data_IF_071118317616
#
_entry.id   IF_071118317616
#
_cell.length_a   1.000
_cell.length_b   1.000
_cell.length_c   1.000
_cell.angle_alpha   90.00
_cell.angle_beta   90.00
_cell.angle_gamma   90.00
#
_symmetry.space_group_name_H-M   'P 1'
#
loop_
_entity.id
_entity.type
_entity.pdbx_description
1 polymer ?
#
# COMPACT_ATOMS: atom_id res chain seq x y z
N UNK A 1 -6.50 -16.36 -53.74
CA UNK A 1 -6.25 -17.78 -53.80
C UNK A 1 -5.49 -17.85 -52.73
N UNK A 2 -5.95 -18.48 -51.66
CA UNK A 2 -5.59 -18.50 -49.93
C UNK A 2 -5.37 -20.13 -49.80
N UNK A 3 -3.89 -20.24 -49.56
CA UNK A 3 -3.60 -21.80 -49.22
C UNK A 3 -3.27 -21.63 -47.54
N UNK A 4 -4.36 -22.30 -46.73
CA UNK A 4 -4.01 -22.30 -45.28
C UNK A 4 -2.54 -23.37 -45.38
N UNK A 5 -1.55 -23.15 -44.85
CA UNK A 5 -0.31 -23.77 -44.22
C UNK A 5 -1.35 -24.40 -42.73
N UNK A 6 -1.38 -26.07 -43.03
CA UNK A 6 -1.56 -26.59 -41.79
C UNK A 6 -0.33 -26.96 -41.00
N UNK A 7 -0.59 -26.38 -39.69
CA UNK A 7 0.34 -26.59 -38.75
C UNK A 7 0.55 -28.03 -38.48
N UNK A 8 1.75 -29.04 -38.84
CA UNK A 8 1.96 -30.45 -37.96
C UNK A 8 3.19 -30.00 -36.90
N UNK A 9 2.37 -29.27 -35.35
CA UNK A 9 2.87 -29.35 -34.51
C UNK A 9 2.46 -31.07 -33.90
N UNK A 10 2.96 -31.61 -33.70
CA UNK A 10 3.36 -32.93 -32.96
C UNK A 10 3.25 -32.57 -31.62
N UNK A 11 2.15 -32.26 -30.66
CA UNK A 11 1.90 -32.11 -29.45
C UNK A 11 3.15 -33.36 -28.66
N UNK A 12 4.04 -33.04 -28.35
CA UNK A 12 5.08 -33.70 -27.51
C UNK A 12 4.79 -33.28 -26.08
N UNK A 13 4.21 -34.67 -25.34
CA UNK A 13 3.93 -34.63 -24.14
C UNK A 13 4.90 -34.67 -23.48
N UNK A 14 5.32 -33.92 -22.60
CA UNK A 14 6.43 -34.08 -21.87
C UNK A 14 6.40 -34.61 -20.93
N UNK A 15 6.75 -35.74 -20.54
CA UNK A 15 6.33 -37.05 -19.60
C UNK A 15 7.64 -36.99 -18.93
N UNK A 16 7.29 -37.63 -18.14
CA UNK A 16 8.48 -37.32 -16.78
C UNK A 16 9.56 -36.61 -16.35
N UNK A 17 9.29 -35.67 -15.44
CA UNK A 17 10.69 -34.87 -14.85
C UNK A 17 11.74 -35.96 -15.06
N UNK A 18 12.62 -35.47 -15.50
CA UNK A 18 14.02 -35.71 -15.48
C UNK A 18 14.85 -35.66 -14.02
N UNK A 19 14.40 -36.55 -13.27
CA UNK A 19 15.47 -36.52 -12.45
C UNK A 19 16.31 -36.51 -12.48
N UNK A 20 17.73 -35.74 -12.41
CA UNK A 20 18.90 -35.85 -12.45
C UNK A 20 19.85 -36.37 -11.09
N UNK A 21 20.05 -37.97 -12.07
CA UNK A 21 20.66 -38.52 -11.02
C UNK A 21 21.96 -38.33 -10.62
N UNK A 22 22.45 -38.01 -9.51
CA UNK A 22 23.57 -38.15 -9.02
C UNK A 22 25.02 -39.50 -9.66
N UNK A 23 25.84 -38.98 -10.02
CA UNK A 23 26.75 -40.17 -10.67
C UNK A 23 28.46 -39.72 -10.10
N UNK A 24 29.25 -40.36 -10.18
CA UNK A 24 30.53 -40.33 -10.11
C UNK A 24 30.85 -39.51 -10.91
N UNK A 25 30.67 -39.08 -12.06
CA UNK A 25 31.17 -38.09 -13.17
C UNK A 25 30.62 -36.67 -13.07
N UNK A 26 29.34 -36.31 -12.54
CA UNK A 26 28.75 -35.52 -11.80
C UNK A 26 28.49 -35.09 -10.78
N UNK A 27 29.19 -35.72 -10.08
CA UNK A 27 29.36 -35.57 -8.57
C UNK A 27 30.32 -34.50 -8.08
N UNK A 28 31.44 -34.01 -9.34
CA UNK A 28 32.49 -33.24 -8.45
C UNK A 28 32.41 -32.00 -9.37
N UNK A 29 31.35 -31.53 -10.23
CA UNK A 29 31.30 -30.61 -10.64
C UNK A 29 29.98 -30.27 -9.88
N UNK A 30 29.18 -31.20 -9.53
CA UNK A 30 27.74 -30.81 -8.77
C UNK A 30 28.52 -30.00 -6.80
N UNK A 31 29.25 -30.71 -6.59
CA UNK A 31 29.89 -30.47 -5.81
C UNK A 31 30.66 -29.28 -5.50
N UNK A 32 31.15 -28.56 -6.52
CA UNK A 32 31.46 -27.07 -7.06
C UNK A 32 30.62 -26.06 -6.64
N UNK A 33 29.16 -26.49 -7.55
CA UNK A 33 28.08 -25.57 -7.56
C UNK A 33 27.13 -25.69 -6.81
N UNK A 34 26.76 -26.60 -5.91
CA UNK A 34 26.12 -26.87 -4.88
C UNK A 34 26.83 -25.96 -3.97
N UNK A 35 26.17 -25.17 -3.54
CA UNK A 35 25.89 -24.38 -2.09
C UNK A 35 26.56 -25.62 -1.06
N UNK A 36 28.08 -24.92 -0.30
CA UNK A 36 28.57 -26.01 0.50
C UNK A 36 27.78 -26.04 2.06
N UNK A 37 27.03 -25.20 1.81
CA UNK A 37 26.32 -24.28 3.06
C UNK A 37 24.68 -24.89 2.66
N UNK A 38 23.99 -25.91 2.90
CA UNK A 38 22.29 -26.44 3.53
C UNK A 38 21.65 -25.84 4.83
N UNK A 39 20.75 -25.87 4.62
CA UNK A 39 20.29 -25.66 5.62
C UNK A 39 19.91 -27.01 6.54
N UNK A 40 20.14 -26.98 7.98
CA UNK A 40 20.09 -27.88 8.86
C UNK A 40 19.10 -27.63 9.92
N UNK A 41 18.27 -28.39 9.44
CA UNK A 41 16.95 -28.71 10.32
C UNK A 41 17.27 -29.24 11.83
N UNK A 42 16.16 -28.53 12.73
CA UNK A 42 16.06 -28.87 14.32
C UNK A 42 14.53 -28.34 14.08
N UNK A 43 13.56 -29.03 15.42
CA UNK A 43 12.57 -28.95 15.49
C UNK A 43 11.90 -27.43 15.46
N UNK A 44 12.72 -26.57 16.31
CA UNK A 44 12.54 -25.60 16.92
C UNK A 44 13.24 -24.44 16.21
N UNK A 45 13.97 -24.42 15.44
CA UNK A 45 14.81 -23.71 14.31
C UNK A 45 15.67 -24.26 13.53
N UNK A 46 16.43 -23.47 12.81
CA UNK A 46 17.11 -23.92 11.62
C UNK A 46 18.19 -23.18 11.62
N UNK A 47 19.45 -23.60 11.29
CA UNK A 47 20.65 -23.17 10.20
C UNK A 47 20.62 -22.72 9.11
N UNK A 48 20.81 -21.49 9.02
CA UNK A 48 21.04 -21.43 7.86
C UNK A 48 23.11 -20.64 7.23
N UNK A 49 23.83 -21.34 6.41
CA UNK A 49 25.01 -20.10 6.34
C UNK A 49 25.95 -20.53 8.51
N UNK A 50 25.85 -18.72 9.03
CA UNK A 50 26.22 -19.30 10.64
C UNK A 50 25.24 -18.36 11.38
N UNK A 51 24.08 -18.87 10.72
CA UNK A 51 23.12 -17.96 11.50
C UNK A 51 21.88 -19.08 11.84
N UNK A 52 21.23 -18.76 13.31
CA UNK A 52 20.05 -19.45 13.61
C UNK A 52 18.75 -18.49 13.35
N UNK A 53 18.00 -19.38 12.85
CA UNK A 53 16.58 -19.00 12.20
C UNK A 53 15.99 -19.51 12.97
N UNK A 54 14.40 -19.06 13.02
CA UNK A 54 13.19 -19.41 13.70
C UNK A 54 12.05 -18.72 12.88
N UNK A 55 10.86 -19.46 12.98
CA UNK A 55 9.58 -19.16 12.16
C UNK A 55 8.51 -18.82 13.28
N UNK A 56 7.72 -18.02 13.58
CA UNK A 56 6.23 -17.17 14.74
C UNK A 56 5.30 -17.53 13.55
N UNK A 57 4.42 -18.36 13.48
CA UNK A 57 3.09 -18.11 12.54
C UNK A 57 2.10 -17.28 13.60
N UNK A 58 1.36 -16.62 13.13
CA UNK A 58 0.48 -16.16 14.14
C UNK A 58 -0.87 -16.80 13.55
N UNK A 59 -1.30 -16.96 14.76
CA UNK A 59 -2.99 -17.67 15.00
C UNK A 59 -4.08 -17.38 15.41
N UNK A 60 -3.56 -16.56 16.61
CA UNK A 60 -4.81 -15.45 17.60
C UNK A 60 -4.58 -14.50 17.10
N UNK A 61 -5.02 -13.76 16.89
CA UNK A 61 -5.04 -12.59 16.20
C UNK A 61 -6.39 -11.31 17.08
N UNK A 62 -5.61 -10.09 17.48
CA UNK A 62 -6.91 -8.94 17.68
C UNK A 62 -8.19 -9.00 17.64
N UNK A 63 -9.50 -8.79 18.26
CA UNK A 63 -10.77 -8.73 17.79
C UNK A 63 -10.49 -7.09 17.36
N UNK A 64 -10.15 -6.15 17.54
CA UNK A 64 -9.87 -5.18 17.10
C UNK A 64 -9.00 -4.49 16.60
N UNK A 65 -9.08 -4.14 15.08
CA UNK A 65 -7.34 -3.53 14.67
C UNK A 65 -7.49 -2.46 14.59
N UNK A 66 -5.95 -1.87 15.12
CA UNK A 66 -5.66 -0.75 14.98
C UNK A 66 -4.96 -0.13 14.14
N UNK A 67 -4.38 0.83 13.65
CA UNK A 67 -3.00 1.44 12.54
C UNK A 67 -2.23 1.05 12.71
N UNK A 68 -1.82 0.29 11.94
CA UNK A 68 -0.10 -0.30 12.10
C UNK A 68 0.45 -0.79 13.42
N UNK A 69 -0.62 -2.18 14.19
CA UNK A 69 -0.34 -2.75 14.99
C UNK A 69 0.92 -3.80 15.21
N UNK A 70 1.40 -4.17 14.04
CA UNK A 70 2.63 -4.58 13.72
C UNK A 70 3.53 -3.77 13.60
N UNK A 71 3.15 -2.49 13.98
CA UNK A 71 5.17 -2.37 13.35
C UNK A 71 5.70 -2.20 15.03
N UNK A 72 4.77 -2.53 16.08
CA UNK A 72 6.12 -3.01 17.13
C UNK A 72 6.97 -4.25 16.83
N UNK A 73 6.50 -4.96 16.13
CA UNK A 73 7.26 -6.13 15.87
C UNK A 73 8.28 -5.80 14.54
N UNK A 74 7.77 -5.59 13.62
CA UNK A 74 8.70 -4.85 12.70
C UNK A 74 9.78 -3.69 13.12
N UNK A 75 9.58 -3.18 13.77
CA UNK A 75 10.89 -2.22 14.39
C UNK A 75 12.07 -2.74 15.50
N UNK A 76 11.70 -4.34 15.69
CA UNK A 76 12.93 -5.00 16.16
C UNK A 76 13.66 -5.38 14.93
N UNK A 77 14.95 -5.38 16.08
CA UNK A 77 15.99 -6.07 15.25
C UNK A 77 15.73 -7.24 14.82
N UNK A 78 16.38 -7.59 13.72
CA UNK A 78 17.02 -9.16 13.03
C UNK A 78 15.49 -9.99 13.36
N UNK A 79 14.06 -9.04 13.42
CA UNK A 79 12.90 -9.45 12.78
C UNK A 79 12.87 -9.26 11.22
N UNK A 80 12.33 -10.35 10.75
CA UNK A 80 11.51 -10.44 9.34
C UNK A 80 10.10 -10.39 9.94
N UNK A 81 8.50 -9.73 9.24
CA UNK A 81 7.19 -9.95 9.46
C UNK A 81 7.34 -10.08 7.85
N UNK A 82 6.49 -11.51 7.40
CA UNK A 82 5.94 -11.49 6.21
C UNK A 82 3.92 -11.50 6.78
N UNK A 83 3.31 -11.09 5.35
CA UNK A 83 2.08 -11.05 5.26
C UNK A 83 1.36 -11.73 4.21
N UNK A 84 0.88 -12.90 4.21
CA UNK A 84 0.27 -13.48 2.92
C UNK A 84 -1.21 -13.14 2.53
N UNK A 85 -1.45 -12.60 1.75
CA UNK A 85 -2.93 -12.31 1.89
C UNK A 85 -3.57 -12.93 0.01
N UNK A 86 -4.96 -13.36 0.89
CA UNK A 86 -5.92 -13.37 -0.38
C UNK A 86 -7.26 -12.95 -0.44
N UNK A 87 -7.98 -12.66 -1.70
CA UNK A 87 -9.16 -12.81 -1.73
C UNK A 87 -9.90 -13.66 -1.27
N UNK A 88 -11.10 -13.92 -0.73
CA UNK A 88 -11.69 -14.64 -0.91
C UNK A 88 -13.26 -14.04 -1.21
N UNK A 89 -14.31 -14.37 -2.63
CA UNK A 89 -15.25 -14.43 -2.96
C UNK A 89 -16.45 -14.52 -2.16
N UNK A 90 -17.31 -13.84 -2.23
CA UNK A 90 -18.87 -13.83 -1.43
C UNK A 90 -19.35 -15.60 -1.50
N UNK A 91 -19.26 -15.88 -2.52
CA UNK A 91 -19.63 -17.46 -2.72
C UNK A 91 -18.81 -18.29 -1.92
N UNK A 92 -17.84 -18.28 -2.11
CA UNK A 92 -16.65 -19.21 -1.52
C UNK A 92 -17.06 -19.05 0.40
N UNK A 93 -16.64 -17.28 0.47
CA UNK A 93 -17.01 -17.29 2.01
C UNK A 93 -18.41 -17.23 2.61
N UNK A 94 -19.92 -17.89 1.96
CA UNK A 94 -20.77 -18.03 2.44
C UNK A 94 -20.52 -19.55 2.90
N UNK A 95 -19.63 -20.27 1.46
CA UNK A 95 -20.02 -21.91 1.72
C UNK A 95 -18.73 -22.12 3.06
N UNK A 96 -17.78 -21.40 3.01
CA UNK A 96 -16.98 -22.00 4.13
C UNK A 96 -17.24 -21.75 5.65
N UNK A 97 -18.01 -20.56 5.60
CA UNK A 97 -19.01 -19.44 7.20
C UNK A 97 -20.02 -20.46 7.47
N UNK A 98 -20.62 -21.79 6.47
CA UNK A 98 -21.88 -22.31 7.23
C UNK A 98 -21.12 -23.46 7.02
N UNK A 99 -19.49 -24.17 6.62
CA UNK A 99 -19.11 -25.10 7.01
C UNK A 99 -18.83 -25.38 8.96
N UNK A 100 -18.27 -23.72 9.00
CA UNK A 100 -17.39 -23.05 10.16
C UNK A 100 -18.78 -23.26 11.10
N UNK A 101 -19.48 -22.69 11.00
CA UNK A 101 -20.81 -22.79 12.00
C UNK A 101 -21.68 -24.17 12.15
N UNK A 102 -21.39 -24.70 11.43
CA UNK A 102 -21.93 -25.98 11.24
C UNK A 102 -21.53 -27.12 11.90
N UNK A 103 -20.15 -27.02 12.30
CA UNK A 103 -19.03 -27.72 12.53
C UNK A 103 -19.19 -27.44 14.38
N UNK A 104 -19.06 -25.85 14.53
CA UNK A 104 -19.13 -26.00 16.05
C UNK A 104 -20.52 -25.93 16.75
N UNK A 105 -21.79 -25.84 15.70
CA UNK A 105 -23.18 -26.48 16.10
C UNK A 105 -23.15 -28.07 16.62
N UNK A 106 -22.49 -28.61 15.52
CA UNK A 106 -22.30 -30.39 15.92
C UNK A 106 -21.62 -30.56 17.56
N UNK A 107 -20.75 -29.27 17.37
CA UNK A 107 -19.48 -29.52 18.86
C UNK A 107 -20.63 -29.49 19.79
N UNK A 108 -21.12 -28.27 19.91
CA UNK A 108 -22.35 -27.86 21.23
C UNK A 108 -23.51 -29.10 21.44
N UNK A 109 -23.45 -29.88 20.45
CA UNK A 109 -24.73 -30.75 20.77
C UNK A 109 -24.25 -32.13 21.06
N UNK A 110 -23.13 -32.52 20.65
CA UNK A 110 -21.77 -33.37 21.51
C UNK A 110 -21.39 -33.10 22.51
N UNK A 111 -21.41 -32.15 22.81
CA UNK A 111 -20.53 -31.48 24.38
C UNK A 111 -21.20 -32.23 25.44
N UNK A 112 -20.59 -33.36 25.96
CA UNK A 112 -20.76 -33.74 27.47
C UNK A 112 -20.83 -33.32 28.41
N UNK A 113 -19.53 -31.98 28.03
CA UNK A 113 -18.86 -31.30 29.39
C UNK A 113 -19.73 -29.99 28.89
N UNK A 114 -19.99 -29.05 30.15
CA UNK A 114 -20.36 -27.95 30.31
C UNK A 114 -19.54 -26.91 29.64
N UNK A 115 -18.21 -26.90 30.09
CA UNK A 115 -17.23 -25.84 29.47
C UNK A 115 -17.28 -25.80 27.83
N UNK A 116 -17.20 -27.00 27.29
CA UNK A 116 -17.06 -27.35 26.20
C UNK A 116 -18.16 -26.68 25.27
N UNK A 117 -19.30 -27.36 25.82
CA UNK A 117 -20.58 -26.80 25.76
C UNK A 117 -20.53 -25.29 24.96
N UNK A 118 -20.38 -24.43 26.24
CA UNK A 118 -20.03 -22.67 26.31
C UNK A 118 -19.20 -21.81 25.46
N UNK A 119 -17.96 -23.18 25.29
CA UNK A 119 -16.86 -22.40 24.78
C UNK A 119 -17.73 -22.14 23.00
N UNK A 120 -17.94 -23.63 22.56
CA UNK A 120 -18.55 -23.35 21.17
C UNK A 120 -20.00 -23.04 20.71
N UNK A 121 -20.63 -22.86 21.76
CA UNK A 121 -21.38 -21.38 21.92
C UNK A 121 -21.14 -20.24 21.55
N UNK A 122 -20.25 -19.93 22.24
CA UNK A 122 -19.47 -18.40 22.16
C UNK A 122 -18.80 -18.16 20.95
N UNK A 123 -18.20 -18.95 20.33
CA UNK A 123 -17.83 -19.66 19.09
C UNK A 123 -18.56 -18.89 17.72
N UNK A 124 -19.85 -19.56 18.32
CA UNK A 124 -20.89 -19.29 16.94
C UNK A 124 -21.02 -17.98 17.16
N UNK A 125 -21.35 -17.38 18.28
CA UNK A 125 -22.12 -16.12 18.66
C UNK A 125 -21.01 -15.14 17.75
N UNK A 126 -19.78 -15.44 18.29
CA UNK A 126 -18.66 -14.41 17.51
C UNK A 126 -18.49 -14.48 16.11
N UNK A 127 -18.60 -16.09 15.13
CA UNK A 127 -18.93 -15.90 14.26
C UNK A 127 -20.00 -15.10 13.24
N UNK A 128 -21.24 -15.12 13.97
CA UNK A 128 -22.37 -14.59 13.26
C UNK A 128 -22.32 -13.06 13.48
N UNK A 129 -21.40 -12.48 14.63
CA UNK A 129 -20.98 -11.20 14.94
C UNK A 129 -20.01 -10.41 13.67
N UNK A 130 -19.10 -11.16 13.78
CA UNK A 130 -18.15 -10.90 12.50
C UNK A 130 -18.95 -10.76 11.51
N UNK A 131 -19.84 -11.72 10.41
CA UNK A 131 -20.68 -12.04 9.49
C UNK A 131 -21.73 -10.52 9.44
N UNK A 132 -22.26 -10.21 11.10
CA UNK A 132 -22.71 -8.92 10.76
C UNK A 132 -22.65 -7.61 10.56
N UNK A 133 -20.75 -7.51 11.02
CA UNK A 133 -19.77 -6.84 10.85
C UNK A 133 -19.38 -6.85 9.18
N UNK A 134 -18.97 -7.32 8.29
CA UNK A 134 -18.96 -7.44 7.07
C UNK A 134 -19.91 -6.99 6.38
N UNK A 135 -21.35 -7.51 6.47
CA UNK A 135 -22.37 -6.86 5.75
C UNK A 135 -22.82 -5.57 5.88
N UNK A 136 -22.35 -4.86 7.70
CA UNK A 136 -22.59 -3.52 8.02
C UNK A 136 -21.53 -2.85 7.13
N UNK A 137 -20.53 -2.50 7.25
CA UNK A 137 -19.30 -2.63 6.76
C UNK A 137 -19.50 -2.31 4.87
N UNK A 138 -20.41 -3.35 4.43
CA UNK A 138 -20.03 -3.53 2.81
C UNK A 138 -18.54 -3.87 2.62
N UNK A 139 -17.96 -4.72 3.65
CA UNK A 139 -16.08 -5.26 3.19
C UNK A 139 -16.33 -6.47 2.70
N UNK A 140 -14.73 -6.43 1.99
CA UNK A 140 -14.84 -7.61 1.13
C UNK A 140 -14.02 -8.69 2.53
N UNK A 141 -14.25 -10.09 2.43
CA UNK A 141 -13.50 -11.10 3.17
C UNK A 141 -11.57 -11.24 2.99
N UNK A 142 -10.77 -11.36 3.49
CA UNK A 142 -9.54 -11.79 2.87
C UNK A 142 -8.94 -13.01 4.19
N UNK A 143 -8.25 -13.38 3.57
CA UNK A 143 -7.63 -14.72 4.46
C UNK A 143 -5.73 -14.20 4.19
N UNK A 144 -5.57 -13.93 5.76
CA UNK A 144 -4.67 -13.96 5.94
C UNK A 144 -3.14 -15.05 6.83
N UNK A 145 -2.12 -14.70 6.30
CA UNK A 145 -0.91 -15.62 7.46
C UNK A 145 0.02 -14.63 7.36
N UNK A 146 0.47 -14.14 8.93
CA UNK A 146 1.13 -13.64 9.45
C UNK A 146 2.50 -14.50 10.00
N UNK A 147 3.45 -14.34 9.65
CA UNK A 147 4.48 -14.90 10.13
C UNK A 147 5.71 -13.99 10.27
N UNK A 148 6.61 -14.32 11.60
CA UNK A 148 7.41 -13.67 12.12
C UNK A 148 8.98 -14.46 12.16
N UNK A 149 9.43 -14.32 11.08
CA UNK A 149 11.09 -15.22 10.98
C UNK A 149 11.94 -13.68 11.96
N UNK A 150 12.83 -14.84 12.76
CA UNK A 150 13.60 -14.07 13.87
C UNK A 150 14.73 -15.23 13.53
N UNK A 151 16.10 -14.17 13.40
CA UNK A 151 17.45 -14.88 13.72
C UNK A 151 18.58 -14.10 14.09
N UNK A 152 19.52 -14.93 14.72
CA UNK A 152 20.77 -14.14 15.51
C UNK A 152 21.89 -15.21 14.86
N UNK A 153 22.77 -14.77 15.78
CA UNK A 153 24.13 -15.57 15.24
C UNK A 153 24.60 -16.80 16.25
N UNK A 154 23.90 -16.89 17.17
CA UNK A 154 23.85 -17.88 18.32
C UNK A 154 22.79 -18.27 19.04
N UNK A 155 22.55 -19.56 19.28
CA UNK A 155 20.94 -20.14 19.81
C UNK A 155 20.43 -19.50 20.84
N UNK A 156 21.17 -18.75 22.09
CA UNK A 156 21.25 -18.05 23.27
C UNK A 156 20.78 -16.83 22.84
N UNK A 157 21.23 -16.00 22.22
CA UNK A 157 20.25 -14.86 21.27
C UNK A 157 19.38 -14.82 20.58
N UNK A 158 19.38 -15.92 19.42
CA UNK A 158 18.17 -16.37 19.32
C UNK A 158 16.75 -16.31 20.50
N UNK A 159 17.25 -17.51 21.26
CA UNK A 159 16.30 -17.83 22.40
C UNK A 159 15.63 -16.25 23.39
N UNK A 160 16.59 -15.15 23.69
CA UNK A 160 16.32 -13.79 23.89
C UNK A 160 15.18 -13.26 23.54
N UNK A 161 16.04 -13.50 21.82
CA UNK A 161 15.12 -12.57 21.46
C UNK A 161 13.66 -12.96 20.51
N UNK A 162 13.59 -14.51 20.53
CA UNK A 162 12.08 -14.88 20.67
C UNK A 162 11.20 -14.61 21.56
N UNK A 163 12.47 -14.63 23.00
CA UNK A 163 10.93 -14.13 24.28
C UNK A 163 11.00 -12.48 23.98
N UNK A 164 11.43 -12.07 23.17
CA UNK A 164 11.21 -10.57 23.51
C UNK A 164 10.05 -10.36 22.32
N UNK A 165 9.96 -11.14 21.35
CA UNK A 165 9.15 -11.23 20.02
C UNK A 165 8.06 -11.33 20.53
N UNK A 166 7.52 -13.08 21.64
CA UNK A 166 6.37 -13.19 22.17
C UNK A 166 6.14 -12.34 23.08
N UNK A 167 6.94 -11.40 24.24
CA UNK A 167 5.99 -10.46 24.82
C UNK A 167 5.49 -9.61 24.32
N UNK A 168 6.24 -9.38 23.39
CA UNK A 168 5.46 -7.99 22.41
C UNK A 168 4.57 -8.23 22.17
N UNK A 169 4.16 -9.62 21.01
CA UNK A 169 3.01 -9.98 20.51
C UNK A 169 1.88 -9.84 21.61
N UNK A 170 2.02 -11.01 22.76
CA UNK A 170 1.37 -10.51 23.93
C UNK A 170 0.47 -9.51 24.14
N UNK A 171 1.84 -8.00 24.50
CA UNK A 171 1.07 -7.13 24.95
C UNK A 171 -0.20 -6.53 23.30
N UNK A 172 -0.17 -6.59 22.22
CA UNK A 172 -0.49 -5.99 21.07
C UNK A 172 -1.84 -6.92 20.84
N UNK A 173 -2.05 -8.27 21.95
CA UNK A 173 -2.97 -9.33 21.96
C UNK A 173 -2.81 -10.21 20.72
N UNK A 174 -1.70 -10.49 19.89
CA UNK A 174 -1.36 -11.48 19.01
C UNK A 174 -0.75 -12.49 19.75
N UNK A 175 -1.22 -13.69 19.53
CA UNK A 175 -0.35 -15.24 19.57
C UNK A 175 0.18 -15.76 18.39
N UNK A 176 1.61 -15.92 18.23
CA UNK A 176 2.10 -17.08 17.70
C UNK A 176 3.05 -17.98 18.41
N UNK A 177 3.10 -19.13 17.50
CA UNK A 177 3.72 -20.53 17.71
C UNK A 177 4.77 -20.86 16.88
N UNK A 178 6.03 -21.46 17.05
CA UNK A 178 6.54 -22.42 16.35
C UNK A 178 6.26 -23.58 15.58
N UNK A 179 5.91 -23.55 14.54
CA UNK A 179 4.55 -24.99 13.57
C UNK A 179 6.00 -26.14 13.71
N UNK A 180 6.18 -26.75 14.64
CA UNK A 180 7.34 -27.88 14.61
C UNK A 180 7.80 -28.53 13.63
N UNK A 181 6.11 -28.73 12.83
CA UNK A 181 6.03 -29.98 11.89
C UNK A 181 6.33 -29.11 10.45
N UNK A 182 5.97 -27.91 10.53
CA UNK A 182 5.69 -26.98 9.28
C UNK A 182 7.14 -26.00 8.65
N UNK A 183 7.79 -25.91 9.64
CA UNK A 183 8.75 -24.83 10.15
C UNK A 183 9.48 -24.83 8.46
N UNK A 184 9.57 -26.11 7.70
CA UNK A 184 9.98 -26.17 6.34
C UNK A 184 9.36 -25.28 5.24
N UNK A 185 7.76 -25.58 5.53
CA UNK A 185 7.20 -24.90 4.81
C UNK A 185 7.38 -23.25 5.10
N UNK A 186 7.02 -23.07 6.00
CA UNK A 186 7.26 -21.27 6.77
C UNK A 186 8.32 -20.79 6.21
N UNK A 187 9.47 -21.74 6.09
CA UNK A 187 10.84 -21.02 5.05
C UNK A 187 10.47 -20.56 3.38
N UNK A 188 9.98 -22.12 3.21
CA UNK A 188 9.13 -21.98 1.39
C UNK A 188 8.52 -21.20 1.49
N UNK A 189 7.76 -20.10 2.47
CA UNK A 189 6.81 -19.24 2.01
C UNK A 189 7.52 -17.99 1.59
N UNK A 190 8.44 -17.61 1.96
CA UNK A 190 9.45 -16.69 1.43
C UNK A 190 9.82 -15.99 0.02
N UNK A 191 9.20 -17.66 -0.43
CA UNK A 191 9.45 -17.66 -1.98
C UNK A 191 8.33 -18.28 -2.64
N UNK A 192 7.25 -18.59 -2.32
CA UNK A 192 6.32 -19.27 -2.36
C UNK A 192 5.07 -19.39 -1.84
N UNK A 193 4.29 -19.07 -2.26
CA UNK A 193 2.80 -19.02 -1.30
C UNK A 193 2.46 -20.28 -1.34
N UNK A 194 3.01 -21.18 -0.63
CA UNK A 194 2.99 -22.63 0.33
C UNK A 194 1.66 -22.29 1.69
N UNK A 195 0.46 -23.32 1.47
CA UNK A 195 -0.46 -23.52 2.26
C UNK A 195 -0.15 -23.50 3.37
N UNK A 196 -0.37 -22.41 4.06
CA UNK A 196 -0.50 -21.89 5.72
C UNK A 196 -1.84 -22.15 6.50
N UNK A 197 -1.70 -21.79 7.66
CA UNK A 197 -3.12 -21.54 8.55
C UNK A 197 -3.84 -20.17 8.14
N UNK A 198 -4.76 -20.23 7.17
CA UNK A 198 -5.48 -18.74 6.54
C UNK A 198 -6.67 -18.35 7.73
N UNK A 199 -6.36 -17.61 8.24
CA UNK A 199 -7.37 -17.01 9.58
C UNK A 199 -8.41 -15.74 8.62
N UNK A 200 -9.07 -15.83 8.53
CA UNK A 200 -10.42 -14.73 7.25
C UNK A 200 -10.41 -13.98 8.75
N UNK A 201 -10.45 -12.66 7.58
CA UNK A 201 -10.25 -11.21 8.30
C UNK A 201 -10.91 -10.19 7.64
N UNK A 202 -11.56 -9.18 7.95
CA UNK A 202 -11.91 -8.04 7.27
C UNK A 202 -11.09 -7.37 6.16
N UNK A 203 -11.23 -6.91 4.92
CA UNK A 203 -10.72 -6.14 3.88
C UNK A 203 -9.83 -4.97 5.40
N UNK A 204 -10.62 -4.07 6.01
CA UNK A 204 -10.52 -3.23 6.96
C UNK A 204 -9.05 -3.62 7.86
N UNK A 205 -8.97 -4.66 8.54
CA UNK A 205 -8.02 -5.20 9.12
C UNK A 205 -6.69 -5.31 7.92
N UNK A 206 -6.59 -6.01 6.74
CA UNK A 206 -5.18 -5.97 6.29
C UNK A 206 -5.27 -4.20 5.63
N UNK A 207 -6.07 -3.45 5.58
CA UNK A 207 -6.18 -2.05 5.57
C UNK A 207 -5.18 -1.60 7.04
N UNK A 208 -5.94 -1.83 8.08
CA UNK A 208 -4.78 -1.69 9.21
C UNK A 208 -3.05 -2.04 9.16
N UNK A 209 -3.01 -3.01 8.52
CA UNK A 209 -1.73 -3.58 8.76
C UNK A 209 -0.82 -3.30 7.74
N UNK A 210 -1.33 -2.41 6.86
CA UNK A 210 -0.71 -2.06 5.46
C UNK A 210 -0.62 -0.57 5.10
N UNK A 211 -1.48 0.11 6.21
CA UNK A 211 -1.66 1.39 6.52
C UNK A 211 -1.22 2.06 7.08
N UNK A 212 0.26 2.32 6.91
CA UNK A 212 1.70 3.24 7.68
C UNK A 212 0.93 4.71 7.26
N UNK A 213 1.52 5.45 8.47
CA UNK A 213 1.54 6.72 7.66
C UNK A 213 2.78 6.94 6.59
N UNK A 214 3.87 6.32 6.28
CA UNK A 214 4.50 5.98 5.41
C UNK A 214 5.03 6.10 4.20
N UNK A 215 3.72 7.06 3.78
CA UNK A 215 4.42 7.39 2.46
C UNK A 215 5.31 8.26 1.81
N UNK A 216 6.37 7.20 1.96
CA UNK A 216 7.69 7.92 1.22
C UNK A 216 6.49 8.39 -0.52
N UNK A 217 5.82 9.51 -1.06
CA UNK A 217 5.55 9.15 -1.87
C UNK A 217 6.53 10.44 -2.86
N UNK A 218 7.19 9.94 -3.70
CA UNK A 218 7.98 10.50 -4.44
C UNK A 218 7.46 10.16 -5.77
N UNK A 219 6.81 11.58 -6.78
CA UNK A 219 6.70 11.73 -8.06
C UNK A 219 7.72 12.09 -8.63
N UNK A 220 8.27 12.02 -9.76
CA UNK A 220 9.18 12.92 -10.68
C UNK A 220 8.60 14.02 -10.86
N UNK A 221 9.61 15.04 -11.34
CA UNK A 221 9.23 16.50 -11.75
C UNK A 221 8.41 17.42 -10.50
N UNK A 222 8.76 16.99 -9.66
CA UNK A 222 7.49 17.62 -7.89
C UNK A 222 7.71 18.11 -7.31
N UNK A 223 7.94 19.10 -6.30
CA UNK A 223 8.36 20.12 -5.84
C UNK A 223 8.34 19.04 -4.22
N UNK A 224 9.55 18.98 -3.36
CA UNK A 224 9.62 18.07 -2.25
C UNK A 224 8.91 19.04 -1.33
N UNK A 225 7.44 18.72 -0.92
CA UNK A 225 6.73 19.40 -0.02
C UNK A 225 7.67 18.83 1.51
N UNK A 226 7.85 18.14 1.65
CA UNK A 226 8.76 17.88 3.47
C UNK A 226 8.96 15.95 3.48
N UNK A 227 9.06 16.03 4.40
CA UNK A 227 9.43 14.74 5.55
C UNK A 227 8.62 14.39 6.23
N UNK A 228 8.47 12.63 6.05
CA UNK A 228 7.50 11.87 6.93
C UNK A 228 8.87 11.38 8.05
N UNK A 229 8.16 11.00 8.80
CA UNK A 229 9.08 9.87 9.53
C UNK A 229 9.75 8.99 8.89
N UNK A 230 10.13 8.54 7.79
CA UNK A 230 10.75 7.53 7.00
C UNK A 230 10.95 7.87 5.74
N UNK A 231 11.00 9.03 5.50
CA UNK A 231 11.55 9.71 4.22
C UNK A 231 11.17 10.91 2.92
N UNK A 232 10.87 11.07 2.41
CA UNK A 232 10.87 12.25 1.30
C UNK A 232 8.94 11.73 0.81
N UNK A 233 8.61 13.28 0.96
CA UNK A 233 7.20 13.66 0.49
C UNK A 233 7.14 14.78 -0.55
N UNK A 234 6.97 14.00 -2.13
CA UNK A 234 6.58 14.92 -3.19
C UNK A 234 5.88 14.17 -4.06
N UNK A 235 4.48 14.68 -4.07
CA UNK A 235 3.40 13.91 -4.66
C UNK A 235 3.34 14.93 -5.97
N UNK A 236 2.81 14.42 -6.79
CA UNK A 236 2.08 15.16 -8.36
C UNK A 236 0.50 15.22 -7.62
N UNK A 237 0.51 16.51 -7.83
CA UNK A 237 -0.89 17.13 -7.72
C UNK A 237 -1.81 17.04 -8.67
N UNK A 238 -1.18 17.03 -9.89
CA UNK A 238 -1.28 17.18 -11.19
C UNK A 238 -1.47 15.75 -12.09
N UNK A 239 -0.73 14.45 -11.56
CA UNK A 239 -0.82 13.59 -12.07
C UNK A 239 -2.59 13.29 -12.71
N UNK A 240 -2.49 12.37 -14.23
CA UNK A 240 -3.59 11.89 -14.57
C UNK A 240 -4.43 10.79 -13.86
N UNK A 241 -3.83 10.44 -12.47
CA UNK A 241 -4.53 9.51 -11.67
C UNK A 241 -5.71 10.11 -11.43
N UNK A 242 -5.42 11.11 -11.13
CA UNK A 242 -7.01 11.78 -9.99
C UNK A 242 -7.45 12.27 -11.03
N UNK A 243 -8.76 12.10 -10.75
CA UNK A 243 -10.11 11.74 -11.03
C UNK A 243 -10.71 13.72 -11.02
N UNK A 244 -9.96 14.37 -10.46
CA UNK A 244 -9.99 16.16 -10.36
C UNK A 244 -8.82 16.68 -9.96
N UNK A 245 -8.41 17.43 -10.78
CA UNK A 245 -7.00 18.51 -10.04
C UNK A 245 -7.35 19.06 -8.90
N UNK A 246 -8.50 19.72 -8.53
CA UNK A 246 -9.09 20.75 -7.49
C UNK A 246 -8.36 19.70 -6.32
N UNK A 247 -7.50 21.02 -5.93
CA UNK A 247 -7.24 20.73 -4.21
C UNK A 247 -7.50 21.53 -2.83
N UNK A 248 -7.69 21.35 -1.68
CA UNK A 248 -8.29 22.21 -0.71
C UNK A 248 -7.32 22.01 0.41
N UNK A 249 -6.72 22.88 0.34
CA UNK A 249 -5.60 23.13 1.67
C UNK A 249 -6.32 23.67 3.57
N UNK A 250 -6.40 22.94 4.32
CA UNK A 250 -7.04 23.24 5.46
C UNK A 250 -6.33 23.17 6.71
N UNK A 251 -6.17 24.74 7.42
CA UNK A 251 -5.29 24.58 8.08
C UNK A 251 -5.59 25.54 9.25
N UNK A 252 -5.12 26.08 10.90
CA UNK A 252 -5.29 26.97 11.10
C UNK A 252 -4.48 28.37 11.22
N UNK A 253 -4.74 29.57 11.39
CA UNK A 253 -3.74 30.64 11.50
C UNK A 253 -2.55 30.30 11.94
N UNK A 254 -1.55 30.44 11.31
CA UNK A 254 -0.06 29.98 11.36
C UNK A 254 0.89 27.98 11.32
N UNK A 255 -0.84 27.82 10.70
CA UNK A 255 -0.14 26.45 10.25
C UNK A 255 0.42 26.07 9.04
N UNK A 256 1.11 27.70 8.01
CA UNK A 256 1.58 27.79 6.98
C UNK A 256 1.37 26.96 5.98
N UNK A 257 -0.64 27.34 5.55
CA UNK A 257 -1.51 27.20 4.44
C UNK A 257 -0.19 27.87 3.40
N UNK A 258 -0.28 29.24 3.73
CA UNK A 258 0.49 30.07 2.26
C UNK A 258 1.94 29.27 2.01
N UNK A 259 2.70 29.36 3.24
CA UNK A 259 4.08 29.04 2.54
C UNK A 259 3.80 27.39 1.86
N UNK A 260 3.27 26.87 2.33
CA UNK A 260 2.88 25.43 1.89
C UNK A 260 2.22 25.29 0.02
N UNK A 261 1.76 26.50 -0.40
CA UNK A 261 0.97 27.22 -1.90
C UNK A 261 2.33 27.69 -2.48
N UNK A 262 3.03 28.58 -1.41
CA UNK A 262 4.28 28.94 -2.59
C UNK A 262 5.18 28.05 -3.21
N UNK A 263 5.51 27.15 -2.02
CA UNK A 263 6.25 25.84 -2.69
C UNK A 263 5.78 24.98 -3.58
N UNK A 264 4.06 24.84 -3.65
CA UNK A 264 3.91 23.86 -4.55
C UNK A 264 3.61 24.53 -5.51
N UNK A 265 3.59 26.36 -6.04
CA UNK A 265 3.35 27.13 -7.03
C UNK A 265 4.79 27.73 -7.58
N UNK A 266 6.25 27.41 -6.75
CA UNK A 266 7.40 27.64 -7.47
C UNK A 266 7.49 26.87 -7.96
N UNK A 267 7.54 25.10 -7.70
CA UNK A 267 7.62 24.29 -8.75
C UNK A 267 7.27 23.63 -9.76
N UNK A 268 5.55 24.56 -9.62
CA UNK A 268 5.03 24.36 -10.92
C UNK A 268 5.21 25.15 -12.22
N UNK A 269 5.84 26.84 -11.38
CA UNK A 269 6.44 27.65 -11.80
C UNK A 269 7.64 27.14 -12.93
N UNK A 270 8.34 27.07 -12.13
CA UNK A 270 10.01 26.33 -12.17
C UNK A 270 9.71 25.03 -13.56
N UNK A 271 8.61 24.44 -13.18
CA UNK A 271 8.27 23.39 -14.06
C UNK A 271 8.12 23.74 -15.46
N UNK A 272 7.43 25.06 -15.71
CA UNK A 272 7.07 25.35 -17.29
C UNK A 272 5.57 25.28 -17.34
N UNK A 273 5.20 24.23 -16.42
CA UNK A 273 3.69 23.43 -16.58
C UNK A 273 2.68 24.23 -16.74
N UNK A 274 2.61 25.42 -16.11
CA UNK A 274 1.30 26.21 -16.08
C UNK A 274 1.68 27.74 -15.60
N UNK A 275 0.36 28.76 -16.30
CA UNK A 275 0.34 29.77 -15.62
C UNK A 275 -0.28 29.92 -13.79
N UNK A 276 0.07 30.20 -12.97
CA UNK A 276 -0.38 30.48 -11.86
C UNK A 276 -1.24 31.68 -11.74
N UNK A 277 -2.52 31.59 -10.96
CA UNK A 277 -3.39 32.77 -11.11
C UNK A 277 -3.69 32.58 -9.72
N UNK A 278 -3.25 33.73 -9.03
CA UNK A 278 -3.11 33.56 -7.49
C UNK A 278 -4.07 34.63 -6.73
N UNK A 279 -4.99 34.73 -5.94
CA UNK A 279 -6.28 35.56 -5.41
C UNK A 279 -5.73 35.67 -4.40
N UNK A 280 -4.71 36.63 -4.05
CA UNK A 280 -3.86 37.05 -2.74
C UNK A 280 -4.76 37.98 -2.18
N UNK A 281 -5.60 37.81 -0.69
CA UNK A 281 -6.66 38.59 -0.18
C UNK A 281 -5.63 39.06 1.38
N UNK A 282 -4.32 38.92 1.66
CA UNK A 282 -3.64 39.35 2.71
C UNK A 282 -2.28 39.52 2.30
N UNK A 283 -1.93 39.81 1.03
CA UNK A 283 -0.66 40.82 0.48
C UNK A 283 0.51 39.52 0.95
N UNK A 284 0.27 38.34 1.42
CA UNK A 284 1.49 37.63 1.51
C UNK A 284 2.17 37.33 0.29
N UNK A 285 1.67 37.25 -0.91
CA UNK A 285 2.89 36.64 -2.09
C UNK A 285 3.53 37.79 -2.96
N UNK A 286 3.42 39.26 -2.13
CA UNK A 286 4.25 40.47 -3.22
C UNK A 286 5.77 39.81 -3.23
N UNK A 287 6.56 39.03 -2.55
CA UNK A 287 7.58 38.65 -2.30
C UNK A 287 7.99 37.62 -3.21
N UNK A 288 7.34 36.78 -3.44
CA UNK A 288 7.02 35.71 -3.60
C UNK A 288 6.85 35.65 -5.44
N UNK A 289 5.66 37.15 -5.69
CA UNK A 289 5.77 37.12 -7.38
C UNK A 289 7.24 38.19 -7.75
N UNK A 290 7.83 38.96 -6.80
CA UNK A 290 8.92 39.70 -7.44
C UNK A 290 9.83 38.63 -7.36
N UNK A 291 10.12 37.76 -6.82
CA UNK A 291 11.35 37.01 -7.38
C UNK A 291 10.91 35.74 -8.02
N UNK A 292 10.05 35.27 -8.49
CA UNK A 292 9.88 34.70 -10.10
C UNK A 292 9.20 35.83 -11.09
N UNK A 293 9.52 37.10 -10.97
CA UNK A 293 9.19 37.58 -11.87
C UNK A 293 7.64 37.56 -12.12
N UNK A 294 6.53 37.52 -11.45
CA UNK A 294 5.14 37.56 -11.98
C UNK A 294 4.60 38.46 -11.97
N UNK A 295 3.61 38.81 -12.73
CA UNK A 295 2.81 40.28 -13.04
C UNK A 295 2.09 40.35 -11.62
N UNK A 296 2.16 40.96 -11.21
CA UNK A 296 1.27 41.73 -9.67
C UNK A 296 0.18 42.51 -10.34
N UNK A 297 -1.19 42.27 -10.07
CA UNK A 297 -2.35 43.65 -10.41
C UNK A 297 -3.10 43.80 -9.82
N UNK A 298 -2.89 44.88 -9.01
CA UNK A 298 -3.97 45.39 -7.74
C UNK A 298 -4.96 46.37 -8.07
N UNK A 299 -6.16 45.71 -7.33
CA UNK A 299 -7.22 47.13 -7.55
C UNK A 299 -7.91 48.19 -7.22
N UNK A 300 -6.53 49.03 -8.22
CA UNK A 300 -6.53 50.55 -8.03
C UNK A 300 -7.36 51.15 -8.97
N UNK A 301 -7.37 52.64 -8.53
CA UNK A 301 -8.72 53.59 -9.47
C UNK A 301 -8.21 53.70 -11.33
N UNK A 302 -6.71 53.15 -10.92
CA UNK A 302 -5.98 53.11 -12.77
C UNK A 302 -6.04 51.69 -13.09
N UNK A 303 -6.21 50.43 -12.45
CA UNK A 303 -6.65 49.02 -12.47
C UNK A 303 -7.91 48.65 -12.12
N UNK A 304 -8.60 48.56 -12.94
CA UNK A 304 -10.15 48.63 -12.93
C UNK A 304 -10.62 46.81 -13.89
N UNK A 305 -11.46 45.29 -12.92
CA UNK A 305 -11.93 45.16 -13.89
C UNK A 305 -13.03 45.29 -14.04
N UNK A 306 -13.48 45.12 -15.30
CA UNK A 306 -15.03 45.54 -15.65
C UNK A 306 -16.12 44.25 -15.53
N UNK A 307 -16.24 44.27 -14.83
CA UNK A 307 -17.51 42.73 -14.46
C UNK A 307 -18.62 42.88 -15.56
N UNK A 308 -18.84 44.06 -16.56
CA UNK A 308 -20.20 44.17 -17.17
C UNK A 308 -19.26 44.54 -18.86
N UNK A 309 -17.90 44.13 -18.62
CA UNK A 309 -16.80 43.64 -19.63
C UNK A 309 -17.94 42.44 -20.61
N UNK A 310 -18.95 43.19 -21.30
CA UNK A 310 -19.06 42.38 -22.30
C UNK A 310 -18.35 41.80 -23.66
N UNK A 311 -17.89 41.03 -23.80
CA UNK A 311 -17.09 39.87 -24.78
C UNK A 311 -17.62 40.25 -26.28
N UNK A 312 -16.87 41.28 -26.97
CA UNK A 312 -17.37 40.72 -28.27
C UNK A 312 -17.29 39.22 -28.90
N UNK A 313 -18.88 39.13 -29.72
CA UNK A 313 -18.57 37.42 -30.37
C UNK A 313 -18.55 38.02 -31.80
N UNK A 314 -17.61 37.85 -32.82
CA UNK A 314 -17.67 38.02 -33.82
C UNK A 314 -19.09 37.13 -34.42
N UNK A 315 -20.24 36.71 -33.96
CA UNK A 315 -20.98 35.89 -34.93
C UNK A 315 -22.18 36.31 -34.48
N UNK A 316 -23.43 36.38 -36.03
CA UNK A 316 -25.05 36.85 -35.02
C UNK A 316 -25.76 35.68 -34.77
N UNK A 317 -25.16 34.80 -34.32
CA UNK A 317 -26.17 34.50 -33.25
C UNK A 317 -25.61 34.37 -31.50
N UNK A 318 -24.70 35.20 -30.78
CA UNK A 318 -24.78 35.54 -29.42
C UNK A 318 -23.97 34.98 -28.84
N UNK A 319 -23.43 33.80 -29.59
CA UNK A 319 -22.97 32.55 -28.81
C UNK A 319 -21.16 32.88 -28.51
N UNK A 320 -20.75 32.72 -27.83
CA UNK A 320 -18.84 32.72 -28.00
C UNK A 320 -18.50 31.53 -28.36
N UNK A 321 -17.71 31.68 -29.46
CA UNK A 321 -17.25 30.54 -29.36
C UNK A 321 -15.50 30.11 -29.36
N UNK A 322 -14.90 28.90 -29.68
CA UNK A 322 -13.38 29.32 -29.73
C UNK A 322 -12.31 29.86 -29.72
N UNK A 323 -12.53 30.12 -31.29
CA UNK A 323 -11.82 31.34 -31.90
C UNK A 323 -12.25 32.19 -31.24
N UNK A 324 -13.43 32.90 -30.43
CA UNK A 324 -13.59 34.03 -30.39
C UNK A 324 -12.93 34.62 -29.30
N UNK A 325 -12.22 33.34 -27.81
CA UNK A 325 -11.53 33.47 -27.14
C UNK A 325 -10.09 33.58 -27.38
N UNK A 326 -9.77 32.67 -28.14
CA UNK A 326 -8.30 32.65 -28.72
C UNK A 326 -7.61 34.11 -29.52
N UNK A 327 -8.37 34.71 -30.39
CA UNK A 327 -8.15 35.92 -30.89
C UNK A 327 -7.92 37.05 -29.74
N UNK A 328 -9.13 37.03 -28.50
CA UNK A 328 -8.98 37.55 -27.45
C UNK A 328 -7.62 37.45 -26.24
N UNK A 329 -7.48 36.44 -26.27
CA UNK A 329 -5.94 35.86 -25.25
C UNK A 329 -5.22 36.26 -26.06
N UNK A 330 -5.00 36.27 -27.33
CA UNK A 330 -3.83 36.72 -28.17
C UNK A 330 -3.46 37.86 -27.94
N UNK A 331 -4.63 38.84 -28.32
CA UNK A 331 -4.61 40.44 -27.90
C UNK A 331 -4.22 41.15 -26.42
N UNK A 332 -4.35 39.64 -25.24
CA UNK A 332 -4.06 40.11 -24.27
C UNK A 332 -2.84 40.24 -23.71
N UNK A 333 -2.34 39.11 -24.66
CA UNK A 333 -0.82 38.43 -24.93
C UNK A 333 0.01 39.72 -25.12
N UNK A 334 0.07 40.82 -25.88
CA UNK A 334 0.52 41.17 -27.25
C UNK A 334 0.13 42.41 -26.06
N UNK A 335 -0.79 42.51 -25.11
CA UNK A 335 -0.61 43.95 -24.53
C UNK A 335 0.07 44.04 -23.22
N UNK A 336 0.02 42.68 -22.68
CA UNK A 336 1.21 42.63 -21.36
C UNK A 336 2.36 42.62 -22.05
N UNK A 337 2.81 42.02 -23.09
CA UNK A 337 4.02 42.00 -23.62
C UNK A 337 4.45 43.29 -23.93
N UNK A 338 3.65 44.04 -24.51
CA UNK A 338 4.24 45.71 -24.52
C UNK A 338 4.48 46.20 -23.03
N UNK A 339 3.35 46.18 -21.86
CA UNK A 339 3.78 46.51 -20.54
C UNK A 339 5.39 46.34 -19.99
N UNK A 340 5.44 45.18 -20.87
CA UNK A 340 6.40 44.60 -20.01
C UNK A 340 8.05 44.31 -20.77
N UNK A 341 7.88 45.29 -22.16
CA UNK A 341 8.99 45.68 -22.64
C UNK A 341 9.07 47.50 -22.77
N UNK A 342 8.29 47.96 -21.51
CA UNK A 342 8.64 49.86 -21.41
C UNK A 342 9.34 49.69 -19.76
N UNK A 343 9.56 48.88 -19.71
CA UNK A 343 10.86 48.87 -18.00
C UNK A 343 11.73 48.21 -18.10
#
# INVERSE_FOLDING_TARGET
>A
MFKKVKSNVKNKIISSEKKLVLNNENYEIFKKISSKTGIRWNELYYMNANKYFTCLEIFDYMEESGYGFLNSIISLENCLVSCDCSHVDRMEYNDRFEKIIKKHENEQDSARKFKIYKNARQSVVELNEFDDEIAFNNDSVKTITVRVYIYDDTLEKLQERLNKVINQLARISLRGFIQTNNLIQDVRALTRFDDSVQKMVSSSTVADMLMRSEINKIDEDVALIGYTRNGLYAPDFYSFENYSYNKIFIGGMGSGKSALLKSIGESTILGGSHIAHIFDIHEEYDDFAKQLDISVFDFNENQNINFMQMFYVDNDKGVITKSDVQTKIDGIIETVKSVNDIT
#
